data_IF_608556949618
#
_entry.id   IF_608556949618
#
_cell.length_a   1.000
_cell.length_b   1.000
_cell.length_c   1.000
_cell.angle_alpha   90.00
_cell.angle_beta   90.00
_cell.angle_gamma   90.00
#
_symmetry.space_group_name_H-M   'P 1'
#
loop_
_entity.id
_entity.type
_entity.pdbx_description
1 polymer ?
#
# COMPACT_ATOMS: atom_id res chain seq x y z
N UNK A 1 5.36 4.83 -18.84
CA UNK A 1 4.90 4.37 -18.06
C UNK A 1 5.97 3.22 -17.51
N UNK A 2 6.08 3.04 -15.78
CA UNK A 2 6.85 2.52 -15.65
C UNK A 2 6.15 1.48 -14.20
N UNK A 3 6.30 0.20 -14.13
CA UNK A 3 5.46 -0.59 -13.02
C UNK A 3 6.01 -1.14 -12.55
N UNK A 4 5.70 -1.19 -10.74
CA UNK A 4 6.28 -2.07 -10.14
C UNK A 4 5.61 -3.07 -9.74
N UNK A 5 6.06 -4.28 -9.96
CA UNK A 5 5.56 -5.72 -8.98
C UNK A 5 6.14 -6.15 -8.44
N UNK A 6 5.55 -6.83 -7.52
CA UNK A 6 5.83 -7.61 -6.16
C UNK A 6 6.44 -9.29 -7.22
N UNK A 7 7.95 -9.76 -6.86
CA UNK A 7 8.13 -11.23 -8.02
C UNK A 7 6.88 -11.92 -7.73
N UNK A 8 6.11 -12.14 -6.55
CA UNK A 8 5.09 -13.27 -6.46
C UNK A 8 3.84 -13.12 -7.44
N UNK A 9 3.58 -11.94 -7.65
CA UNK A 9 2.54 -11.56 -8.62
C UNK A 9 2.18 -11.89 -9.75
N UNK A 10 1.16 -12.29 -10.16
CA UNK A 10 0.46 -12.58 -11.65
C UNK A 10 0.02 -11.29 -11.96
N UNK A 11 -0.15 -10.87 -13.43
CA UNK A 11 -0.84 -9.83 -13.84
C UNK A 11 -1.69 -10.56 -14.94
N UNK A 12 -3.21 -10.59 -14.98
CA UNK A 12 -3.79 -10.88 -16.62
C UNK A 12 -3.44 -10.04 -17.38
N UNK A 13 -3.55 -10.57 -18.68
CA UNK A 13 -3.26 -10.21 -19.97
C UNK A 13 -3.26 -8.62 -20.28
N UNK A 14 -4.60 -8.40 -19.56
CA UNK A 14 -5.57 -7.56 -20.04
C UNK A 14 -4.49 -5.83 -19.16
N UNK A 15 -3.85 -6.54 -18.14
CA UNK A 15 -3.30 -5.29 -17.10
C UNK A 15 -2.74 -4.09 -17.98
N UNK A 16 -1.81 -4.51 -18.76
CA UNK A 16 -1.02 -3.21 -19.40
C UNK A 16 -2.17 -2.42 -20.26
N UNK A 17 -2.91 -3.63 -21.39
CA UNK A 17 -3.66 -2.42 -22.53
C UNK A 17 -4.96 -1.74 -21.43
N UNK A 18 -5.06 -2.10 -20.15
CA UNK A 18 -6.33 -0.97 -19.83
C UNK A 18 -5.27 -0.19 -18.85
N UNK A 19 -3.93 -0.12 -18.53
CA UNK A 19 -3.38 1.21 -18.26
C UNK A 19 -2.87 1.94 -19.92
N UNK A 20 -2.36 1.46 -20.35
CA UNK A 20 -2.46 2.31 -22.19
C UNK A 20 -3.89 2.81 -22.26
N UNK A 21 -4.84 2.52 -22.06
CA UNK A 21 -6.49 2.56 -21.97
C UNK A 21 -6.33 4.18 -21.32
N UNK A 22 -6.73 3.88 -20.23
CA UNK A 22 -6.51 4.84 -19.15
C UNK A 22 -5.19 5.84 -19.13
N UNK A 23 -4.39 5.83 -19.52
CA UNK A 23 -3.53 6.78 -19.68
C UNK A 23 -4.20 7.75 -21.06
N UNK A 24 -4.25 7.21 -21.68
CA UNK A 24 -4.24 7.80 -23.41
C UNK A 24 -5.76 8.92 -23.59
N UNK A 25 -6.80 7.65 -22.54
CA UNK A 25 -8.31 9.09 -22.12
C UNK A 25 -7.86 10.14 -21.39
N UNK A 26 -6.99 10.29 -20.47
CA UNK A 26 -7.00 11.35 -20.03
C UNK A 26 -5.82 12.44 -20.32
N UNK A 27 -5.81 13.90 -20.00
CA UNK A 27 -5.48 14.58 -20.45
C UNK A 27 -3.93 14.97 -20.16
N UNK A 28 -2.66 15.18 -21.17
CA UNK A 28 -1.48 15.73 -20.85
C UNK A 28 -1.21 16.20 -19.25
N UNK A 29 -1.85 16.74 -18.39
CA UNK A 29 -1.87 17.41 -16.96
C UNK A 29 -2.06 16.35 -16.09
N UNK A 30 -3.33 15.22 -16.02
CA UNK A 30 -3.64 14.63 -15.59
C UNK A 30 -2.89 13.12 -15.49
N UNK A 31 -2.39 12.62 -16.62
CA UNK A 31 -0.85 11.73 -16.94
C UNK A 31 0.02 11.65 -16.51
N UNK A 32 0.49 13.04 -16.44
CA UNK A 32 1.74 13.39 -15.19
C UNK A 32 1.63 13.29 -14.13
N UNK A 33 0.85 13.27 -13.48
CA UNK A 33 0.00 12.79 -12.12
C UNK A 33 -0.61 12.07 -11.69
N UNK A 34 -0.68 10.68 -12.48
CA UNK A 34 -1.51 9.70 -12.02
C UNK A 34 -0.70 8.64 -11.90
N UNK A 35 -1.22 8.26 -10.77
CA UNK A 35 -1.13 6.60 -10.42
C UNK A 35 -1.81 5.64 -10.58
N UNK A 36 -1.66 4.73 -11.05
CA UNK A 36 -2.38 3.40 -11.27
C UNK A 36 -2.40 2.38 -10.63
N UNK A 37 -3.02 1.69 -10.31
CA UNK A 37 -3.52 0.83 -9.28
C UNK A 37 -4.46 -0.28 -9.40
N UNK A 38 -4.15 -1.76 -9.61
CA UNK A 38 -4.55 -2.48 -9.39
C UNK A 38 -5.42 -3.07 -8.15
N UNK A 39 -6.68 -3.84 -8.07
CA UNK A 39 -7.08 -4.50 -6.80
C UNK A 39 -6.55 -5.29 -6.92
N UNK A 40 -6.20 -5.93 -5.21
CA UNK A 40 -5.84 -7.60 -5.23
C UNK A 40 -6.14 -8.28 -4.48
N UNK A 41 -5.94 -9.77 -5.25
CA UNK A 41 -6.58 -10.71 -4.74
C UNK A 41 -5.79 -12.02 -4.38
N UNK A 42 -6.10 -12.61 -3.10
CA UNK A 42 -5.31 -13.90 -2.69
C UNK A 42 -5.74 -15.17 -3.34
N UNK A 43 -5.57 -15.58 -4.62
CA UNK A 43 -6.23 -16.50 -5.66
C UNK A 43 -5.50 -17.81 -5.54
N UNK A 44 -4.24 -17.81 -5.14
CA UNK A 44 -3.53 -18.96 -5.64
C UNK A 44 -2.85 -20.14 -4.40
N UNK A 45 -2.40 -19.74 -3.31
CA UNK A 45 -2.33 -21.27 -1.95
C UNK A 45 -3.37 -20.44 -0.71
N UNK A 46 -4.30 -19.66 -1.06
CA UNK A 46 -4.90 -19.47 0.04
C UNK A 46 -5.29 -20.40 1.05
N UNK A 47 -5.44 -21.99 0.30
CA UNK A 47 -6.11 -22.84 0.86
C UNK A 47 -5.01 -23.67 1.45
N UNK A 48 -3.96 -23.44 1.35
CA UNK A 48 -2.82 -24.50 2.32
C UNK A 48 -2.20 -23.74 3.18
N UNK A 49 -2.64 -21.84 3.46
CA UNK A 49 -2.30 -21.26 4.53
C UNK A 49 -3.34 -21.76 5.88
N UNK A 50 -2.09 -21.58 7.22
CA UNK A 50 -3.08 -21.56 8.16
C UNK A 50 -4.62 -20.15 8.51
N UNK A 51 -5.24 -21.22 9.02
CA UNK A 51 -7.11 -20.46 9.19
C UNK A 51 -6.55 -18.96 9.94
N UNK A 52 -6.11 -18.36 10.14
CA UNK A 52 -5.55 -17.00 10.97
C UNK A 52 -4.94 -15.93 9.99
N UNK A 53 -3.95 -16.63 9.14
CA UNK A 53 -3.06 -16.06 8.10
C UNK A 53 -4.22 -15.72 7.12
N UNK A 54 -4.99 -16.60 6.74
CA UNK A 54 -6.43 -17.04 5.65
C UNK A 54 -6.98 -15.35 5.85
N UNK A 55 -7.33 -15.80 6.89
CA UNK A 55 -8.35 -14.63 7.40
C UNK A 55 -7.70 -12.90 7.76
N UNK A 56 -6.39 -13.12 7.82
CA UNK A 56 -5.88 -11.48 8.03
C UNK A 56 -5.35 -11.58 6.55
N UNK A 57 -5.04 -12.11 5.74
CA UNK A 57 -4.70 -11.57 4.45
C UNK A 57 -5.94 -11.11 3.46
N UNK A 58 -7.19 -11.87 3.83
CA UNK A 58 -8.61 -11.42 3.18
C UNK A 58 -8.98 -10.11 4.00
N UNK A 59 -8.57 -9.63 5.22
CA UNK A 59 -9.04 -8.55 5.20
C UNK A 59 -8.29 -7.50 4.93
N UNK A 60 -6.51 -7.56 4.51
CA UNK A 60 -5.80 -7.23 4.13
C UNK A 60 -6.10 -6.53 2.70
N UNK A 61 -6.68 -7.86 1.97
CA UNK A 61 -6.92 -7.36 0.90
C UNK A 61 -8.20 -6.32 0.44
N UNK A 62 -9.05 -6.73 1.68
CA UNK A 62 -10.21 -5.92 1.76
C UNK A 62 -10.05 -4.01 1.92
N UNK A 63 -8.91 -3.95 3.01
CA UNK A 63 -8.42 -3.16 3.31
C UNK A 63 -7.69 -2.33 1.94
N UNK A 64 -7.38 -3.46 0.99
CA UNK A 64 -6.64 -2.36 0.19
C UNK A 64 -7.50 -2.64 -0.95
N UNK A 65 -9.01 -2.37 -1.73
CA UNK A 65 -9.48 -2.14 -2.26
C UNK A 65 -10.69 -1.67 -1.66
N UNK A 66 -11.19 -1.41 -0.35
CA UNK A 66 -11.64 0.02 0.17
C UNK A 66 -11.15 0.91 -0.10
N UNK A 67 -9.17 1.09 -0.33
CA UNK A 67 -8.71 2.27 -0.92
C UNK A 67 -9.32 3.16 -2.03
N UNK A 68 -9.38 1.73 -2.84
CA UNK A 68 -9.94 1.78 -4.50
C UNK A 68 -11.27 2.20 -4.74
N UNK A 69 -11.79 2.29 -3.81
CA UNK A 69 -13.35 3.24 -4.22
C UNK A 69 -14.00 4.41 -4.75
N UNK A 70 -14.68 4.58 -5.39
CA UNK A 70 -15.07 5.91 -5.99
C UNK A 70 -15.29 7.32 -4.93
N UNK A 71 -15.35 6.97 -4.11
CA UNK A 71 -15.35 7.98 -3.10
C UNK A 71 -14.33 8.46 -1.93
N UNK A 72 -12.97 7.61 -2.23
CA UNK A 72 -11.92 7.39 -1.92
C UNK A 72 -11.02 8.57 -2.53
N UNK A 73 -10.61 9.59 -1.32
CA UNK A 73 -9.90 10.66 -1.44
C UNK A 73 -8.02 10.45 -1.39
N UNK A 74 -7.94 9.20 -1.44
CA UNK A 74 -6.94 9.08 -1.62
C UNK A 74 -6.43 7.72 -1.84
N UNK A 75 -5.97 6.93 -2.63
CA UNK A 75 -5.52 5.18 -2.56
C UNK A 75 -3.89 5.00 -2.80
N UNK A 76 -3.63 4.36 -1.26
CA UNK A 76 -2.65 3.84 -1.39
C UNK A 76 -2.64 2.54 -2.09
N UNK A 77 -1.07 2.38 -2.87
CA UNK A 77 -0.99 1.28 -3.50
C UNK A 77 -0.29 -0.12 -2.39
N UNK A 78 -0.36 -1.19 -3.23
CA UNK A 78 0.09 -2.17 -2.24
C UNK A 78 0.52 -3.13 -3.65
N UNK A 79 1.88 -3.07 -3.42
CA UNK A 79 2.69 -4.45 -3.80
C UNK A 79 2.45 -4.26 -5.83
N UNK A 80 1.61 -3.74 -6.24
CA UNK A 80 1.63 -3.43 -7.79
C UNK A 80 0.67 -2.04 -7.94
N UNK A 81 1.51 -1.18 -8.60
CA UNK A 81 1.38 0.12 -9.33
C UNK A 81 2.21 0.48 -10.66
N UNK A 82 1.57 1.59 -10.83
CA UNK A 82 2.21 2.09 -12.23
C UNK A 82 2.69 3.48 -12.16
N UNK A 83 3.33 4.22 -12.66
CA UNK A 83 3.73 5.44 -13.05
C UNK A 83 4.31 6.45 -14.25
N UNK A 84 3.97 7.49 -14.37
CA UNK A 84 5.06 8.42 -15.11
C UNK A 84 6.34 8.33 -15.04
N UNK A 85 7.12 7.85 -15.98
CA UNK A 85 7.85 7.86 -16.21
C UNK A 85 8.69 9.55 -15.47
N UNK A 86 8.16 10.21 -15.76
CA UNK A 86 8.29 12.01 -15.73
C UNK A 86 8.62 12.04 -14.05
N UNK A 87 7.61 11.33 -13.02
CA UNK A 87 7.65 11.76 -12.40
C UNK A 87 8.23 10.71 -11.54
N UNK A 88 8.17 9.47 -11.62
CA UNK A 88 9.70 9.07 -10.89
C UNK A 88 10.58 9.52 -11.03
N UNK A 89 11.08 10.39 -12.34
CA UNK A 89 12.53 10.91 -12.19
C UNK A 89 12.08 12.72 -11.26
N UNK A 90 11.42 12.54 -11.37
CA UNK A 90 10.99 13.87 -10.56
C UNK A 90 11.33 13.88 -8.58
N UNK A 91 10.78 12.80 -8.78
CA UNK A 91 11.14 12.06 -7.00
C UNK A 91 12.62 11.46 -6.96
N UNK A 92 12.94 11.64 -7.99
CA UNK A 92 14.67 10.65 -7.98
C UNK A 92 14.57 9.12 -8.23
N UNK A 93 13.65 8.80 -8.43
CA UNK A 93 13.98 7.53 -8.38
C UNK A 93 13.11 6.91 -7.54
N UNK A 94 13.15 5.05 -7.72
CA UNK A 94 12.54 4.78 -6.59
C UNK A 94 13.56 4.36 -5.13
N UNK A 95 12.97 3.94 -3.73
CA UNK A 95 14.03 3.68 -2.88
C UNK A 95 14.70 2.49 -3.51
N UNK A 96 15.94 2.06 -3.56
CA UNK A 96 16.31 1.19 -3.45
C UNK A 96 17.49 0.36 -2.17
N UNK A 97 17.08 1.36 -1.26
CA UNK A 97 18.38 1.47 -0.03
C UNK A 97 17.50 0.06 1.23
N UNK A 98 18.58 -0.17 1.93
CA UNK A 98 18.04 -1.57 2.36
C UNK A 98 16.98 -1.30 3.83
N UNK A 99 16.53 0.43 3.94
CA UNK A 99 15.63 1.09 5.15
C UNK A 99 14.79 0.90 4.41
N UNK A 100 14.44 0.83 2.95
CA UNK A 100 13.35 1.33 2.35
C UNK A 100 11.99 0.12 2.29
N UNK A 101 11.91 -0.08 3.60
CA UNK A 101 10.85 -1.38 3.83
C UNK A 101 9.81 -1.70 3.19
N UNK A 102 9.04 -0.26 3.12
CA UNK A 102 7.99 0.13 3.03
C UNK A 102 7.35 0.63 1.57
N UNK A 103 8.18 0.67 0.54
CA UNK A 103 8.50 0.89 -1.03
C UNK A 103 7.26 1.15 -1.16
N UNK A 104 6.15 0.81 -1.75
CA UNK A 104 4.98 0.95 -2.15
C UNK A 104 4.42 2.17 -0.97
N UNK A 105 3.88 2.50 0.16
CA UNK A 105 3.92 3.78 0.52
C UNK A 105 4.79 4.65 0.84
N UNK A 106 6.43 4.45 1.09
CA UNK A 106 7.29 5.27 0.69
C UNK A 106 6.95 6.08 -0.57
N UNK A 107 7.07 5.48 -1.43
CA UNK A 107 6.95 5.99 -3.01
C UNK A 107 5.67 6.95 -3.36
N UNK A 108 4.80 6.27 -2.66
CA UNK A 108 3.19 6.89 -2.72
C UNK A 108 3.33 8.57 -2.06
N UNK A 109 3.68 8.74 -1.08
CA UNK A 109 4.13 10.10 -0.34
C UNK A 109 5.20 10.95 -0.73
N UNK A 110 6.32 10.23 -1.50
CA UNK A 110 7.34 10.68 -2.12
C UNK A 110 5.99 11.56 -3.28
N UNK A 111 5.89 10.64 -4.24
CA UNK A 111 4.88 11.68 -5.31
C UNK A 111 3.99 12.39 -4.72
N UNK A 112 3.04 11.96 -3.91
CA UNK A 112 1.98 12.72 -3.31
C UNK A 112 2.48 14.23 -2.57
N UNK A 113 3.73 14.18 -1.92
CA UNK A 113 4.27 15.24 -1.63
C UNK A 113 5.03 16.21 -2.63
N UNK A 114 5.74 15.79 -3.55
CA UNK A 114 6.07 16.69 -5.05
C UNK A 114 4.91 17.13 -5.58
N UNK A 115 3.66 16.90 -5.36
CA UNK A 115 3.07 17.48 -6.36
C UNK A 115 1.96 18.05 -5.60
N UNK A 116 2.27 18.47 -4.47
CA UNK A 116 1.42 19.29 -3.25
C UNK A 116 0.16 19.15 -2.80
N UNK A 117 -0.02 17.40 -2.94
CA UNK A 117 -1.50 16.56 -2.68
C UNK A 117 -2.15 16.31 -3.86
N UNK A 118 -1.36 16.96 -4.92
CA UNK A 118 -2.53 16.60 -6.25
C UNK A 118 -2.24 15.64 -6.98
N UNK A 119 -1.38 14.03 -6.49
CA UNK A 119 -1.37 13.00 -6.92
C UNK A 119 -2.54 12.37 -7.24
N UNK A 120 -3.12 12.32 -8.65
CA UNK A 120 -4.59 10.98 -8.64
C UNK A 120 -4.23 9.77 -8.41
N UNK A 121 -5.12 9.31 -8.25
CA UNK A 121 -5.01 7.61 -8.23
C UNK A 121 -6.01 7.30 -9.31
N UNK A 122 -5.59 5.82 -10.53
CA UNK A 122 -6.91 5.75 -11.24
C UNK A 122 -6.71 3.82 -10.91
N UNK A 123 -7.76 3.21 -11.07
CA UNK A 123 -8.19 2.11 -10.75
C UNK A 123 -8.23 0.98 -12.06
N UNK A 124 -7.20 0.25 -12.28
CA UNK A 124 -6.97 -0.72 -13.00
C UNK A 124 -8.20 -1.97 -12.75
N UNK A 125 -8.67 -2.17 -13.76
CA UNK A 125 -9.82 -3.25 -13.04
C UNK A 125 -9.09 -4.44 -14.26
N UNK A 126 -8.38 -4.56 -13.83
CA UNK A 126 -7.56 -5.87 -13.89
C UNK A 126 -6.93 -6.59 -12.44
N UNK A 127 -7.59 -7.27 -11.91
CA UNK A 127 -6.97 -7.58 -10.37
C UNK A 127 -6.14 -8.42 -10.88
N UNK A 128 -4.72 -7.94 -10.13
CA UNK A 128 -3.45 -8.31 -9.68
C UNK A 128 -3.59 -9.37 -8.56
N UNK A 129 -2.88 -11.04 -9.01
CA UNK A 129 -2.98 -12.41 -8.14
C UNK A 129 -1.78 -12.31 -7.52
N UNK A 130 -2.07 -12.22 -6.07
CA UNK A 130 -0.92 -12.86 -5.15
C UNK A 130 -0.91 -14.42 -4.25
N UNK A 131 0.22 -14.57 -4.42
CA UNK A 131 0.67 -15.42 -3.27
C UNK A 131 0.46 -15.13 -1.79
N UNK A 132 0.16 -16.16 -0.70
CA UNK A 132 0.30 -16.13 0.76
C UNK A 132 1.41 -16.33 1.10
N UNK A 133 2.06 -16.06 1.69
CA UNK A 133 3.51 -16.24 2.65
C UNK A 133 3.46 -18.10 2.85
N UNK A 134 3.78 -19.15 2.24
CA UNK A 134 3.79 -20.56 3.25
C UNK A 134 5.03 -21.22 3.11
N UNK A 135 4.71 -22.21 4.52
CA UNK A 135 5.67 -23.06 4.78
C UNK A 135 5.68 -24.06 3.72
N UNK A 136 7.21 -24.57 3.53
CA UNK A 136 7.31 -25.65 2.83
C UNK A 136 6.73 -27.35 3.28
N UNK A 137 6.61 -27.25 4.59
CA UNK A 137 6.45 -27.93 5.33
C UNK A 137 5.18 -28.76 5.67
N UNK A 138 4.84 -30.28 5.89
CA UNK A 138 3.31 -30.58 6.24
C UNK A 138 2.95 -30.72 7.76
N UNK A 139 1.88 -30.64 7.52
CA UNK A 139 1.47 -30.82 9.09
C UNK A 139 1.34 -29.81 10.22
N UNK A 140 1.56 -30.55 11.64
CA UNK A 140 1.91 -29.43 12.47
C UNK A 140 3.03 -28.52 12.43
N UNK A 141 4.13 -29.12 12.03
CA UNK A 141 5.71 -28.11 11.65
C UNK A 141 5.16 -27.50 10.73
N UNK A 142 4.74 -27.80 9.66
CA UNK A 142 4.34 -26.40 8.37
C UNK A 142 3.31 -25.44 8.68
N UNK A 143 1.85 -26.15 9.87
CA UNK A 143 1.44 -24.86 10.19
C UNK A 143 2.08 -23.97 10.87
N UNK A 144 2.63 -24.13 12.36
CA UNK A 144 3.27 -23.27 12.85
C UNK A 144 4.67 -22.63 12.26
N UNK A 145 5.13 -23.17 11.09
CA UNK A 145 6.29 -22.18 10.34
C UNK A 145 5.51 -21.16 9.59
N UNK A 146 4.37 -21.54 8.95
CA UNK A 146 3.21 -20.86 8.00
C UNK A 146 2.61 -19.44 9.07
N UNK A 147 2.86 -19.89 10.19
CA UNK A 147 1.89 -18.52 11.47
C UNK A 147 3.48 -17.90 11.36
N UNK A 148 4.45 -17.87 11.69
CA UNK A 148 5.57 -17.18 11.72
C UNK A 148 5.93 -16.85 10.47
N UNK A 149 6.41 -17.29 9.94
CA UNK A 149 6.57 -16.93 8.50
C UNK A 149 5.71 -15.09 8.25
N UNK A 150 4.37 -15.54 8.45
CA UNK A 150 3.03 -14.23 8.30
C UNK A 150 3.61 -13.37 9.44
N UNK A 151 3.74 -13.67 11.13
CA UNK A 151 4.33 -12.92 11.66
C UNK A 151 5.39 -11.64 11.09
N UNK A 152 6.64 -12.16 10.38
CA UNK A 152 7.57 -11.65 10.19
C UNK A 152 7.16 -11.13 8.97
N UNK A 153 6.40 -11.17 8.59
CA UNK A 153 5.80 -10.62 6.85
C UNK A 153 5.63 -9.15 7.54
N UNK A 154 4.32 -9.71 8.87
CA UNK A 154 3.74 -8.82 9.24
C UNK A 154 4.35 -7.58 9.93
N UNK A 155 5.43 -8.09 10.80
CA UNK A 155 6.41 -7.18 11.47
C UNK A 155 7.06 -5.98 10.49
N UNK A 156 7.32 -6.65 9.39
CA UNK A 156 7.95 -5.61 8.17
C UNK A 156 6.95 -4.78 7.40
N UNK A 157 5.83 -5.28 7.69
CA UNK A 157 4.64 -4.11 7.17
C UNK A 157 4.54 -3.50 7.90
N UNK A 158 4.11 -3.17 9.53
CA UNK A 158 4.15 -2.74 10.35
C UNK A 158 5.48 -1.50 10.72
N UNK A 159 6.48 -1.96 9.87
CA UNK A 159 8.00 -1.56 10.07
C UNK A 159 7.72 0.32 9.20
N UNK A 160 6.85 0.05 7.99
CA UNK A 160 6.45 0.93 7.54
C UNK A 160 5.61 2.40 8.47
N UNK A 161 5.12 2.08 9.83
CA UNK A 161 4.82 3.19 10.70
C UNK A 161 5.87 4.29 10.73
N UNK A 162 7.68 3.98 10.24
CA UNK A 162 8.39 5.42 10.27
C UNK A 162 7.74 6.48 8.99
N UNK A 163 6.90 6.15 7.69
CA UNK A 163 6.35 6.77 7.23
C UNK A 163 5.27 7.65 7.32
N UNK A 164 4.65 7.41 8.37
CA UNK A 164 4.24 8.49 9.36
C UNK A 164 4.80 9.56 9.57
N UNK A 165 6.63 9.71 10.16
CA UNK A 165 7.03 10.61 10.62
C UNK A 165 7.43 11.56 9.30
N UNK A 166 7.50 10.92 8.19
CA UNK A 166 8.44 11.14 6.74
C UNK A 166 6.98 11.81 6.18
N UNK A 167 6.01 11.53 6.30
CA UNK A 167 4.86 12.28 5.81
C UNK A 167 4.30 13.36 6.80
N UNK A 168 4.86 13.66 8.00
CA UNK A 168 4.85 14.82 8.92
C UNK A 168 5.50 16.26 9.04
N UNK A 169 6.98 15.46 8.44
CA UNK A 169 8.11 16.29 8.23
C UNK A 169 7.87 16.32 6.80
N UNK A 170 7.37 16.23 5.41
CA UNK A 170 6.89 17.21 4.17
C UNK A 170 6.07 17.66 4.65
N UNK A 171 4.60 17.49 5.29
CA UNK A 171 3.67 18.33 5.57
C UNK A 171 4.15 19.78 6.06
N UNK A 172 4.79 19.53 7.16
CA UNK A 172 5.39 20.58 8.15
C UNK A 172 6.36 21.54 6.50
N UNK A 173 7.35 20.79 6.02
CA UNK A 173 8.08 21.80 4.60
C UNK A 173 7.11 22.44 3.48
N UNK A 174 6.24 21.54 3.43
CA UNK A 174 4.79 22.21 1.91
C UNK A 174 4.18 23.27 2.61
N UNK A 175 4.30 23.16 3.77
CA UNK A 175 3.39 24.59 4.92
C UNK A 175 4.40 25.53 4.55
N UNK A 176 5.51 25.52 5.26
CA UNK A 176 6.49 26.16 5.31
C UNK A 176 6.86 27.05 3.65
N UNK A 177 6.84 26.11 3.11
CA UNK A 177 7.11 26.63 1.48
C UNK A 177 5.77 27.79 1.12
N UNK A 178 4.47 27.00 1.73
CA UNK A 178 3.34 28.07 1.10
C UNK A 178 3.64 29.39 1.81
N UNK A 179 3.54 29.06 2.91
CA UNK A 179 3.66 30.16 3.91
C UNK A 179 4.76 31.30 3.44
N UNK A 180 6.12 30.69 3.10
CA UNK A 180 7.23 31.89 2.84
C UNK A 180 6.69 32.53 1.48
N UNK A 181 6.61 31.71 0.10
CA UNK A 181 5.22 32.19 -1.05
C UNK A 181 4.87 33.53 -0.70
N UNK A 182 3.64 32.79 -0.04
CA UNK A 182 2.42 34.02 0.38
C UNK A 182 3.24 35.33 1.46
N UNK A 183 4.35 34.68 1.84
CA UNK A 183 5.11 36.50 2.14
C UNK A 183 5.40 36.94 1.47
N UNK A 184 5.94 36.67 0.24
CA UNK A 184 7.16 37.26 -0.52
C UNK A 184 5.63 38.12 -1.92
N UNK A 185 4.76 37.30 -2.08
CA UNK A 185 3.58 38.05 -2.87
C UNK A 185 3.14 39.27 -2.31
N UNK A 186 3.07 39.27 -0.89
CA UNK A 186 2.95 40.34 -0.06
C UNK A 186 4.01 41.70 -0.24
N UNK A 187 5.05 40.93 -0.02
CA UNK A 187 6.36 41.98 -0.03
C UNK A 187 6.55 42.71 -1.58
N UNK A 188 6.01 42.12 -2.41
CA UNK A 188 6.05 42.47 -4.04
C UNK A 188 5.20 43.53 -4.10
N UNK A 189 3.61 43.04 -3.58
CA UNK A 189 2.14 44.04 -4.02
C UNK A 189 2.73 45.16 -3.32
N UNK A 190 3.23 45.22 -2.07
CA UNK A 190 3.91 46.52 -1.14
C UNK A 190 4.61 46.95 -1.92
N UNK A 191 5.70 47.10 -2.20
CA UNK A 191 6.38 47.46 -3.21
C UNK A 191 6.18 47.94 -4.69
N UNK A 192 5.17 47.44 -5.04
CA UNK A 192 4.85 48.32 -6.08
C UNK A 192 3.23 48.97 -5.86
N UNK A 193 2.97 49.10 -5.14
CA UNK A 193 1.89 49.98 -4.90
C UNK A 193 2.59 51.72 -3.79
N UNK A 194 4.30 50.96 -3.36
CA UNK A 194 4.98 52.33 -2.71
C UNK A 194 5.25 53.02 -4.36
N UNK A 195 5.25 52.57 -5.70
CA UNK A 195 5.88 53.53 -6.90
C UNK A 195 4.63 54.39 -8.02
N UNK A 196 3.79 54.24 -7.08
CA UNK A 196 2.79 55.47 -8.22
C UNK A 196 3.68 56.75 -7.51
N UNK A 197 4.60 57.51 -7.78
CA UNK A 197 4.69 58.50 -8.09
C UNK A 197 4.03 59.77 -8.62
N UNK A 198 3.73 60.85 -8.53
CA UNK A 198 2.53 61.77 -8.73
C UNK A 198 3.08 62.76 -9.84
N UNK A 199 4.02 62.62 -10.32
CA UNK A 199 4.89 63.85 -10.75
C UNK A 199 5.23 63.38 -12.20
N UNK A 200 4.41 63.71 -13.16
CA UNK A 200 4.40 63.61 -14.72
C UNK A 200 6.09 64.29 -15.21
N UNK A 201 7.27 63.38 -15.41
CA UNK A 201 7.87 64.31 -16.45
C UNK A 201 8.08 63.19 -17.30
N UNK A 202 7.79 63.60 -18.68
CA UNK A 202 8.32 62.84 -19.66
C UNK A 202 9.83 63.72 -20.19
N UNK A 203 11.11 62.13 -19.83
CA UNK A 203 12.35 62.55 -20.69
C UNK A 203 12.21 61.72 -21.97
N UNK A 204 12.10 62.36 -23.00
CA UNK A 204 12.62 61.23 -24.29
C UNK A 204 14.17 60.88 -23.88
N UNK A 205 14.60 59.39 -24.65
CA UNK A 205 15.76 59.07 -24.71
C UNK A 205 15.57 57.97 -25.93
N UNK A 206 16.62 58.54 -26.63
CA UNK A 206 16.78 57.98 -27.90
C UNK A 206 17.16 55.99 -27.72
N UNK A 207 17.07 55.54 -28.90
CA UNK A 207 17.02 53.89 -29.05
C UNK A 207 18.03 53.94 -29.46
N UNK A 208 18.98 52.94 -27.97
CA UNK A 208 20.28 51.97 -28.17
C UNK A 208 19.95 50.84 -29.10
N UNK A 209 20.93 50.49 -29.93
CA UNK A 209 20.64 48.79 -30.85
C UNK A 209 20.86 48.00 -29.66
N UNK A 210 19.51 47.67 -29.50
CA UNK A 210 19.70 45.91 -29.14
C UNK A 210 19.96 45.27 -29.75
N UNK A 211 20.99 43.83 -29.92
CA UNK A 211 20.74 42.32 -30.27
C UNK A 211 20.05 41.43 -30.05
N UNK A 212 19.12 41.09 -31.56
CA UNK A 212 18.54 39.96 -30.99
C UNK A 212 18.54 39.07 -29.76
N UNK A 213 19.55 38.84 -29.30
CA UNK A 213 19.81 38.42 -28.08
C UNK A 213 19.35 38.67 -26.77
N UNK A 214 19.03 39.84 -26.82
CA UNK A 214 19.10 40.43 -25.47
C UNK A 214 17.29 40.98 -25.70
N UNK A 215 16.63 41.00 -26.79
CA UNK A 215 14.99 40.64 -27.14
C UNK A 215 14.78 39.19 -26.85
N UNK A 216 15.41 38.16 -26.89
CA UNK A 216 14.98 36.90 -25.96
C UNK A 216 14.96 37.12 -25.17
N UNK A 217 16.22 37.50 -24.33
CA UNK A 217 16.38 37.56 -23.07
C UNK A 217 15.45 38.31 -22.30
N UNK A 218 15.18 39.59 -22.59
CA UNK A 218 13.86 40.35 -22.12
C UNK A 218 12.38 40.07 -22.27
N UNK A 219 12.51 39.17 -23.55
CA UNK A 219 10.88 38.63 -23.33
C UNK A 219 10.50 37.12 -22.23
N UNK A 220 11.58 36.76 -22.43
CA UNK A 220 11.73 35.51 -21.19
C UNK A 220 11.55 36.35 -19.38
N UNK A 221 11.83 37.20 -19.23
CA UNK A 221 11.39 37.85 -18.29
C UNK A 221 10.47 38.60 -17.94
N UNK A 222 9.46 39.14 -18.83
CA UNK A 222 8.44 39.78 -19.14
C UNK A 222 6.75 38.71 -18.39
N UNK A 223 7.49 37.12 -18.90
CA UNK A 223 6.31 36.33 -19.07
C UNK A 223 6.56 35.71 -18.22
N UNK A 224 6.21 35.19 -16.82
CA UNK A 224 6.66 34.91 -15.76
C UNK A 224 6.90 34.75 -14.44
N UNK A 225 6.19 35.83 -13.80
CA UNK A 225 6.29 35.96 -12.09
C UNK A 225 5.70 34.76 -11.94
N UNK A 226 6.70 33.78 -12.22
CA UNK A 226 6.60 32.63 -10.75
C UNK A 226 6.17 32.44 -9.37
N UNK A 227 5.09 33.29 -9.12
CA UNK A 227 4.56 33.15 -7.78
C UNK A 227 3.14 32.42 -7.30
N UNK A 228 3.44 31.70 -8.68
CA UNK A 228 2.11 30.87 -8.07
C UNK A 228 2.47 29.15 -7.45
N UNK A 229 2.26 30.07 -5.59
CA UNK A 229 2.39 28.68 -4.56
C UNK A 229 1.19 27.88 -5.64
N UNK A 230 1.85 26.26 -5.73
CA UNK A 230 1.18 25.12 -5.33
C UNK A 230 0.35 25.31 -4.71
N UNK A 231 -0.81 24.90 -5.04
CA UNK A 231 -2.82 24.75 -4.42
C UNK A 231 -2.16 23.50 -3.48
N UNK A 232 -2.10 23.87 -2.03
CA UNK A 232 -2.33 22.49 -1.05
C UNK A 232 -3.78 22.01 -1.16
N UNK A 233 -3.73 20.92 -1.30
CA UNK A 233 -4.67 20.23 -0.70
C UNK A 233 -4.78 19.64 0.23
N UNK A 234 -5.11 20.42 1.17
CA UNK A 234 -5.57 19.86 2.61
C UNK A 234 -6.41 19.07 2.99
N UNK A 235 -7.48 19.23 1.96
CA UNK A 235 -8.37 17.87 2.95
C UNK A 235 -7.80 16.20 2.25
N UNK A 236 -6.89 15.99 1.02
CA UNK A 236 -6.07 15.16 0.93
C UNK A 236 -5.13 14.90 1.55
N UNK A 237 -4.18 16.11 2.06
CA UNK A 237 -3.40 16.21 3.18
C UNK A 237 -3.96 15.61 4.21
N UNK A 238 -4.84 15.73 5.14
CA UNK A 238 -5.38 15.28 5.91
C UNK A 238 -6.04 13.44 6.04
N UNK A 239 -6.53 13.66 4.70
CA UNK A 239 -6.76 11.82 3.90
C UNK A 239 -5.76 10.90 4.53
N UNK A 240 -4.64 11.20 3.77
CA UNK A 240 -3.55 10.59 3.90
C UNK A 240 -3.17 10.23 5.28
N UNK A 241 -3.47 11.20 6.75
CA UNK A 241 -2.81 11.16 7.89
C UNK A 241 -4.11 10.18 8.28
N UNK A 242 -4.88 10.16 7.82
CA UNK A 242 -6.34 8.97 8.31
C UNK A 242 -5.78 7.85 7.88
N UNK A 243 -5.27 7.81 7.03
CA UNK A 243 -4.89 6.63 6.27
C UNK A 243 -4.01 5.89 6.38
N UNK A 244 -3.11 6.79 7.36
CA UNK A 244 -1.65 6.24 7.95
C UNK A 244 -2.27 5.88 9.40
N UNK A 245 -2.84 6.73 9.98
CA UNK A 245 -3.54 5.87 11.39
C UNK A 245 -4.04 4.88 11.35
N UNK A 246 -5.10 4.82 10.36
CA UNK A 246 -6.28 3.54 9.93
C UNK A 246 -5.34 2.10 10.11
N UNK A 247 -3.71 2.19 9.12
CA UNK A 247 -2.73 1.28 8.65
C UNK A 247 -1.85 0.85 10.27
N UNK A 248 -1.38 1.87 10.94
CA UNK A 248 -0.07 1.95 11.60
C UNK A 248 -0.85 1.50 13.07
N UNK A 249 -2.15 2.47 13.32
CA UNK A 249 -2.25 2.83 14.83
C UNK A 249 -3.50 1.98 15.37
N UNK A 250 -4.41 1.96 14.14
CA UNK A 250 -5.72 0.95 14.47
C UNK A 250 -5.36 -0.56 14.63
N UNK A 251 -4.31 -1.19 13.85
CA UNK A 251 -4.03 -2.55 14.14
C UNK A 251 -3.49 -3.03 15.48
N UNK A 252 -2.63 -1.90 16.52
CA UNK A 252 -1.49 -1.92 17.39
C UNK A 252 -3.26 -2.09 18.59
N UNK A 253 -3.63 -1.40 18.58
CA UNK A 253 -4.92 -1.26 19.58
C UNK A 253 -6.17 -2.08 19.53
N UNK A 254 -7.16 -1.86 18.41
CA UNK A 254 -8.82 -2.10 18.55
C UNK A 254 -8.32 -3.87 18.70
N UNK A 255 -7.65 -4.45 17.89
CA UNK A 255 -7.82 -6.36 17.87
C UNK A 255 -7.69 -6.64 19.49
N UNK A 256 -6.50 -6.21 19.82
CA UNK A 256 -5.97 -5.99 21.03
C UNK A 256 -7.61 -5.59 22.46
N UNK A 257 -7.98 -4.54 22.23
CA UNK A 257 -9.13 -4.47 23.26
C UNK A 257 -10.28 -5.33 22.81
N UNK A 258 -10.33 -5.49 21.48
CA UNK A 258 -11.66 -6.65 21.63
C UNK A 258 -11.39 -7.83 21.99
N UNK A 259 -9.79 -8.53 22.18
CA UNK A 259 -10.15 -9.35 22.89
C UNK A 259 -9.94 -9.19 24.27
N UNK A 260 -9.58 -8.45 24.61
CA UNK A 260 -8.74 -8.22 26.07
C UNK A 260 -10.21 -8.33 27.10
N UNK A 261 -11.75 -7.05 26.32
CA UNK A 261 -12.78 -7.00 26.61
C UNK A 261 -13.68 -8.45 26.56
N UNK A 262 -13.52 -8.81 25.44
CA UNK A 262 -14.51 -10.65 25.38
C UNK A 262 -13.66 -10.84 26.23
N UNK A 263 -12.32 -11.32 26.74
CA UNK A 263 -11.88 -12.56 28.02
C UNK A 263 -12.13 -11.88 29.53
N UNK A 264 -11.90 -10.76 29.48
CA UNK A 264 -12.61 -9.56 30.88
C UNK A 264 -13.99 -9.94 31.00
N UNK A 265 -14.87 -10.45 30.14
CA UNK A 265 -16.59 -10.23 30.61
C UNK A 265 -16.76 -11.67 30.71
N UNK A 266 -16.35 -12.21 29.69
CA UNK A 266 -16.45 -14.17 30.50
C UNK A 266 -15.36 -14.27 32.08
N UNK A 267 -14.33 -13.99 31.98
CA UNK A 267 -13.49 -13.82 33.29
C UNK A 267 -13.82 -13.35 34.67
N UNK A 268 -14.63 -12.19 34.96
CA UNK A 268 -15.17 -11.09 35.58
C UNK A 268 -16.98 -11.70 36.09
N UNK A 269 -16.95 -12.07 36.97
CA UNK A 269 -19.00 -12.22 36.91
C UNK A 269 -19.58 -10.67 36.97
N UNK A 270 -20.57 -10.74 36.17
CA UNK A 270 -21.26 -9.15 36.24
C UNK A 270 -21.69 -7.91 37.52
N UNK A 271 -21.60 -8.61 38.40
CA UNK A 271 -22.29 -8.00 40.13
C UNK A 271 -20.76 -7.26 40.27
N UNK A 272 -19.75 -8.16 40.20
CA UNK A 272 -18.36 -6.98 40.78
C UNK A 272 -17.96 -5.88 39.57
N UNK A 273 -18.46 -5.74 38.47
CA UNK A 273 -18.09 -4.89 37.19
C UNK A 273 -18.54 -3.89 37.90
N UNK A 274 -18.14 -2.62 37.99
CA UNK A 274 -18.68 -1.40 38.12
C UNK A 274 -19.76 -0.86 37.63
N UNK A 275 -21.07 0.22 37.65
CA UNK A 275 -22.29 0.37 36.83
C UNK A 275 -21.92 0.87 35.16
N UNK A 276 -20.27 1.83 35.76
CA UNK A 276 -20.32 2.62 34.77
C UNK A 276 -19.25 1.47 33.25
N UNK A 277 -18.64 1.04 33.98
CA UNK A 277 -17.98 -0.17 33.07
C UNK A 277 -18.90 -0.90 32.26
N UNK A 278 -19.81 -1.71 32.81
CA UNK A 278 -20.89 -2.80 32.43
C UNK A 278 -21.90 -1.90 31.46
N UNK A 279 -21.92 -0.39 31.49
CA UNK A 279 -22.39 0.43 30.13
C UNK A 279 -21.45 0.28 29.20
N UNK A 280 -20.23 0.39 29.52
CA UNK A 280 -19.31 0.11 28.35
C UNK A 280 -19.04 -0.93 27.82
N UNK A 281 -19.16 -1.71 28.72
CA UNK A 281 -18.89 -3.61 27.87
C UNK A 281 -19.65 -3.67 26.85
N UNK A 282 -21.22 -3.29 27.48
CA UNK A 282 -22.33 -3.41 26.80
C UNK A 282 -22.47 -2.67 25.26
N UNK A 283 -21.78 -1.67 25.73
CA UNK A 283 -21.65 -0.72 24.52
C UNK A 283 -20.91 -1.68 23.10
N UNK A 284 -19.27 -2.47 23.90
CA UNK A 284 -18.53 -2.94 23.10
C UNK A 284 -18.95 -3.59 22.55
N UNK A 285 -19.94 -4.71 23.52
CA UNK A 285 -20.46 -5.61 22.86
C UNK A 285 -21.51 -5.88 21.89
N UNK A 286 -22.00 -4.49 21.86
CA UNK A 286 -23.12 -4.49 20.67
C UNK A 286 -22.39 -3.74 19.25
N UNK A 287 -21.09 -3.20 19.58
CA UNK A 287 -20.07 -2.91 18.44
C UNK A 287 -19.32 -4.38 18.11
N UNK A 288 -19.10 -4.79 18.79
CA UNK A 288 -18.34 -6.34 18.23
C UNK A 288 -19.02 -7.50 17.30
N UNK A 289 -20.77 -7.02 18.07
CA UNK A 289 -21.82 -8.07 17.37
C UNK A 289 -21.97 -7.53 15.57
N UNK A 290 -21.96 -6.43 15.65
CA UNK A 290 -22.64 -5.48 14.82
C UNK A 290 -21.14 -5.63 13.74
N UNK A 291 -20.17 -5.84 14.40
CA UNK A 291 -18.85 -5.61 13.46
C UNK A 291 -18.65 -7.51 12.98
N UNK A 292 -19.22 -8.74 13.97
CA UNK A 292 -19.43 -9.61 13.34
C UNK A 292 -19.79 -10.34 11.87
N UNK A 293 -20.93 -9.19 12.08
CA UNK A 293 -22.03 -9.32 10.73
C UNK A 293 -21.72 -9.06 9.71
N UNK A 294 -20.85 -7.54 9.78
CA UNK A 294 -20.06 -6.64 8.98
C UNK A 294 -18.99 -7.82 8.16
N UNK A 295 -18.18 -8.27 8.98
CA UNK A 295 -17.49 -8.99 8.51
C UNK A 295 -18.03 -10.32 7.53
N UNK A 296 -18.89 -11.30 8.11
CA UNK A 296 -19.83 -12.23 7.29
C UNK A 296 -20.18 -11.30 5.54
N UNK A 297 -21.09 -10.47 5.93
CA UNK A 297 -21.49 -9.83 4.80
C UNK A 297 -19.93 -9.98 4.21
N UNK A 298 -18.94 -8.81 4.37
CA UNK A 298 -17.61 -8.69 3.65
C UNK A 298 -16.81 -10.04 3.42
N UNK A 299 -17.28 -10.84 3.86
CA UNK A 299 -16.60 -12.68 3.55
C UNK A 299 -17.08 -13.06 2.34
N UNK A 300 -18.75 -12.82 2.52
CA UNK A 300 -19.63 -13.44 1.48
C UNK A 300 -19.49 -12.16 -0.28
N UNK A 301 -19.10 -11.46 0.00
CA UNK A 301 -18.43 -10.39 -1.05
C UNK A 301 -17.02 -10.70 -1.90
N UNK A 302 -16.41 -11.01 -0.57
CA UNK A 302 -14.63 -11.49 -1.55
C UNK A 302 -15.11 -12.30 -1.73
N UNK A 303 -15.74 -13.76 -1.07
CA UNK A 303 -15.73 -15.18 -2.28
C UNK A 303 -16.36 -14.38 -3.21
N UNK A 304 -17.39 -13.69 -3.38
CA UNK A 304 -17.95 -13.61 -5.77
C UNK A 304 -16.68 -12.89 -5.61
N UNK A 305 -16.05 -12.13 -5.58
CA UNK A 305 -14.76 -11.56 -6.14
C UNK A 305 -14.32 -12.50 -6.33
N UNK A 306 -13.14 -13.56 -5.72
CA UNK A 306 -12.44 -14.07 -5.41
C UNK A 306 -12.75 -14.89 -6.40
N UNK A 307 -13.86 -15.77 -6.47
CA UNK A 307 -14.44 -16.16 -7.78
C UNK A 307 -14.65 -16.17 -9.16
N UNK A 308 -14.96 -14.42 -9.31
CA UNK A 308 -14.65 -13.76 -10.37
C UNK A 308 -13.24 -14.34 -11.34
N UNK A 309 -12.27 -13.73 -10.08
CA UNK A 309 -10.50 -13.71 -10.37
C UNK A 309 -10.38 -14.52 -10.49
N UNK A 310 -10.46 -15.80 -10.26
CA UNK A 310 -9.87 -17.32 -10.46
C UNK A 310 -10.91 -17.51 -11.69
N UNK A 311 -11.99 -17.35 -12.12
CA UNK A 311 -12.94 -18.25 -13.14
C UNK A 311 -12.10 -17.36 -14.80
N UNK A 312 -12.10 -15.91 -14.72
CA UNK A 312 -11.48 -15.17 -15.68
C UNK A 312 -9.86 -15.72 -16.14
N UNK A 313 -9.13 -15.54 -15.27
CA UNK A 313 -7.51 -15.98 -14.97
C UNK A 313 -7.64 -17.89 -15.32
N UNK A 314 -9.00 -18.45 -14.93
CA UNK A 314 -8.88 -20.18 -15.69
C UNK A 314 -9.08 -19.85 -17.03
N UNK A 315 -9.71 -19.07 -17.25
CA UNK A 315 -10.48 -18.62 -19.13
C UNK A 315 -9.27 -18.21 -19.47
N UNK A 316 -8.59 -17.48 -19.04
CA UNK A 316 -7.24 -16.44 -19.65
C UNK A 316 -6.07 -17.59 -20.15
N UNK A 317 -6.17 -18.76 -19.16
CA UNK A 317 -4.97 -19.83 -19.21
C UNK A 317 -5.43 -21.23 -20.18
N UNK A 318 -6.43 -21.25 -19.89
CA UNK A 318 -7.29 -22.19 -20.82
C UNK A 318 -7.18 -21.52 -22.68
N UNK A 319 -7.44 -20.20 -22.58
CA UNK A 319 -7.22 -19.64 -24.05
C UNK A 319 -5.54 -19.80 -24.60
N UNK A 320 -4.48 -20.07 -23.66
CA UNK A 320 -3.24 -19.39 -24.02
C UNK A 320 -2.56 -20.98 -23.84
N UNK A 321 -3.35 -22.08 -23.72
CA UNK A 321 -2.26 -23.46 -23.18
C UNK A 321 -1.93 -23.39 -22.05
N UNK A 322 -1.76 -22.55 -21.16
CA UNK A 322 -0.57 -22.71 -20.25
C UNK A 322 -1.90 -23.06 -18.58
N UNK A 323 -3.10 -23.41 -18.72
CA UNK A 323 -3.85 -24.31 -17.28
C UNK A 323 -2.75 -25.61 -17.01
N UNK A 324 -2.50 -26.57 -17.98
CA UNK A 324 -2.43 -28.15 -17.30
C UNK A 324 -0.99 -27.64 -16.55
N UNK A 325 -0.37 -26.15 -17.18
CA UNK A 325 1.12 -26.09 -16.20
C UNK A 325 0.82 -25.63 -14.91
N UNK A 326 -0.27 -24.68 -15.14
CA UNK A 326 -0.53 -23.95 -13.45
C UNK A 326 -1.26 -25.08 -13.01
N UNK A 327 -2.12 -25.95 -13.31
CA UNK A 327 -2.07 -26.83 -12.19
C UNK A 327 -0.98 -28.17 -11.67
N UNK A 328 0.20 -28.26 -12.19
CA UNK A 328 1.28 -28.54 -11.44
C UNK A 328 2.09 -27.72 -10.55
N UNK A 329 1.55 -26.33 -10.68
CA UNK A 329 3.12 -25.49 -10.22
C UNK A 329 2.16 -24.48 -9.17
N UNK A 330 1.23 -24.17 -9.51
CA UNK A 330 -0.12 -22.90 -8.54
C UNK A 330 -1.32 -23.26 -8.81
N UNK A 331 -1.68 -24.04 -7.86
CA UNK A 331 -3.61 -24.62 -7.83
C UNK A 331 -4.13 -23.31 -7.22
N UNK A 332 -5.23 -22.84 -8.07
CA UNK A 332 -5.68 -22.03 -7.79
C UNK A 332 -7.09 -22.07 -6.27
N UNK A 333 -6.66 -21.25 -5.26
CA UNK A 333 -7.79 -21.57 -4.44
C UNK A 333 -9.19 -21.67 -5.04
N UNK A 334 -9.69 -23.28 -4.58
CA UNK A 334 -11.27 -22.88 -4.71
C UNK A 334 -12.33 -22.17 -4.30
N UNK A 335 -11.71 -21.93 -3.04
CA UNK A 335 -12.40 -21.36 -2.56
C UNK A 335 -12.17 -19.64 -1.72
N UNK A 336 -12.14 -18.46 -1.50
CA UNK A 336 -11.79 -17.91 -0.45
C UNK A 336 -11.59 -18.00 1.37
N UNK A 337 -12.77 -19.01 1.34
CA UNK A 337 -12.64 -19.11 2.68
C UNK A 337 -13.27 -20.97 2.98
N UNK A 338 -13.34 -21.67 3.82
CA UNK A 338 -13.67 -22.57 3.41
C UNK A 338 -14.94 -22.94 4.51
N UNK A 339 -16.14 -23.74 4.22
CA UNK A 339 -17.51 -23.82 4.54
C UNK A 339 -17.86 -23.63 6.46
N UNK A 340 -16.75 -23.70 6.77
CA UNK A 340 -16.49 -22.90 8.32
C UNK A 340 -16.14 -21.22 8.27
N UNK A 341 -16.98 -20.46 6.92
CA UNK A 341 -16.70 -18.81 7.12
C UNK A 341 -17.29 -18.63 8.42
N UNK A 342 -18.11 -19.07 8.85
CA UNK A 342 -18.65 -18.52 10.37
C UNK A 342 -17.62 -18.32 11.55
N UNK A 343 -16.50 -19.61 11.61
CA UNK A 343 -15.60 -20.01 12.75
C UNK A 343 -14.44 -18.68 11.95
N UNK A 344 -13.98 -18.53 10.46
CA UNK A 344 -13.02 -17.64 10.04
C UNK A 344 -13.42 -15.89 10.61
N UNK A 345 -14.35 -15.79 10.32
CA UNK A 345 -15.11 -14.28 10.89
C UNK A 345 -15.10 -14.19 12.69
N UNK A 346 -15.29 -14.91 13.20
CA UNK A 346 -14.79 -14.95 14.71
C UNK A 346 -13.12 -15.48 15.20
N UNK A 347 -12.54 -15.76 14.16
CA UNK A 347 -11.12 -15.92 14.40
C UNK A 347 -10.59 -14.53 14.19
N UNK A 348 -11.37 -13.86 13.06
CA UNK A 348 -10.37 -12.80 13.18
C UNK A 348 -9.90 -11.72 14.30
N UNK A 349 -10.46 -11.50 15.02
CA UNK A 349 -9.66 -10.86 16.29
C UNK A 349 -8.43 -11.36 16.25
N UNK A 350 -8.64 -12.83 16.30
CA UNK A 350 -7.29 -13.27 17.00
C UNK A 350 -5.91 -13.32 16.01
N UNK A 351 -6.40 -13.52 14.46
CA UNK A 351 -5.70 -13.44 13.26
C UNK A 351 -4.77 -11.85 13.97
N UNK A 352 -6.22 -10.63 13.79
CA UNK A 352 -5.68 -9.37 14.41
C UNK A 352 -4.52 -9.28 15.57
N UNK A 353 -4.76 -9.65 16.49
CA UNK A 353 -4.26 -10.09 17.78
C UNK A 353 -2.23 -10.33 17.35
N UNK A 354 -2.23 -11.46 16.22
CA UNK A 354 -1.04 -12.16 16.17
C UNK A 354 -0.28 -11.23 15.06
N UNK A 355 -1.51 -10.43 13.95
CA UNK A 355 -0.47 -10.28 13.04
C UNK A 355 -0.98 -9.03 12.47
N UNK A 356 -0.91 -8.11 13.63
CA UNK A 356 -1.84 -6.85 13.73
C UNK A 356 -0.72 -5.97 15.50
N UNK A 357 -1.53 -6.26 16.08
CA UNK A 357 -0.90 -5.71 16.97
C UNK A 357 0.48 -6.16 18.05
N UNK A 358 0.59 -7.35 17.83
CA UNK A 358 1.88 -7.82 18.42
C UNK A 358 3.37 -7.32 17.44
N UNK A 359 2.94 -7.70 16.11
CA UNK A 359 3.96 -6.87 15.02
C UNK A 359 4.25 -5.69 15.37
N UNK A 360 2.62 -4.65 15.27
CA UNK A 360 2.79 -3.19 15.50
C UNK A 360 3.85 -2.96 17.15
N UNK A 361 3.30 -3.31 18.13
CA UNK A 361 4.22 -3.20 19.59
C UNK A 361 5.66 -3.49 19.36
N UNK A 362 5.96 -4.50 18.45
CA UNK A 362 7.38 -5.36 18.28
C UNK A 362 7.96 -4.13 17.41
N UNK A 363 7.51 -3.89 16.45
CA UNK A 363 8.18 -2.99 15.41
C UNK A 363 8.36 -1.31 15.89
N UNK A 364 7.25 -0.85 16.93
CA UNK A 364 6.99 0.40 17.26
C UNK A 364 8.57 0.27 18.67
N UNK A 365 8.79 -0.48 19.43
CA UNK A 365 9.54 -1.17 20.58
C UNK A 365 10.85 -1.26 20.05
N UNK A 366 11.16 -1.65 18.31
CA UNK A 366 12.25 -2.11 18.08
C UNK A 366 12.99 -0.56 16.73
N UNK A 367 11.92 -0.08 17.74
CA UNK A 367 12.25 1.61 16.70
C UNK A 367 12.90 2.31 17.77
N UNK A 368 12.76 2.00 19.02
CA UNK A 368 13.35 2.68 20.04
C UNK A 368 15.31 2.62 19.61
N UNK A 369 15.37 1.89 19.37
CA UNK A 369 16.87 0.64 19.51
C UNK A 369 17.54 0.91 18.17
N UNK A 370 16.91 0.96 16.96
CA UNK A 370 17.43 0.77 15.62
C UNK A 370 16.18 1.38 14.62
N UNK A 371 16.82 1.76 13.67
CA UNK A 371 16.22 2.05 12.42
C UNK A 371 15.99 1.59 11.57
N UNK A 372 17.03 0.11 11.63
CA UNK A 372 17.44 -1.11 10.38
C UNK A 372 16.73 -2.12 10.87
N UNK A 373 15.82 -2.97 9.72
CA UNK A 373 15.50 -4.07 9.58
C UNK A 373 16.09 -5.15 9.05
N UNK A 374 16.62 -6.02 9.02
CA UNK A 374 16.88 -7.14 8.32
C UNK A 374 16.04 -7.83 7.63
N UNK A 375 16.33 -7.08 6.25
CA UNK A 375 14.94 -7.80 4.90
C UNK A 375 15.46 -8.94 4.93
N UNK A 376 14.35 -9.92 5.52
CA UNK A 376 14.47 -11.59 5.05
C UNK A 376 12.69 -11.80 4.03
N UNK A 377 13.55 -11.97 2.84
CA UNK A 377 12.09 -12.39 1.67
C UNK A 377 11.31 -13.85 2.35
N UNK A 378 10.11 -13.84 2.20
CA UNK A 378 8.96 -14.04 2.59
C UNK A 378 9.57 -15.49 1.62
N UNK A 379 9.11 -16.89 1.67
CA UNK A 379 9.07 -18.14 1.32
C UNK A 379 8.09 -17.76 0.37
N UNK A 380 7.80 -18.32 -0.60
CA UNK A 380 6.64 -18.45 -1.61
C UNK A 380 6.79 -19.79 -1.83
N UNK A 381 5.67 -20.46 -2.54
CA UNK A 381 5.30 -22.35 -2.60
C UNK A 381 6.69 -22.24 -3.92
N UNK A 382 6.65 -21.61 -5.10
CA UNK A 382 7.29 -21.22 -6.15
C UNK A 382 9.06 -21.64 -5.86
N UNK A 383 9.39 -20.70 -4.61
CA UNK A 383 10.60 -21.00 -4.21
C UNK A 383 11.27 -22.03 -3.57
N UNK A 384 10.12 -22.84 -2.86
CA UNK A 384 10.14 -23.65 -2.08
C UNK A 384 10.22 -24.96 -2.98
N UNK A 385 9.88 -25.27 -3.97
CA UNK A 385 9.78 -25.96 -5.24
C UNK A 385 10.85 -26.37 -5.60
N UNK A 386 11.52 -25.09 -6.16
CA UNK A 386 12.97 -24.75 -6.90
C UNK A 386 14.22 -25.66 -5.71
N UNK A 387 14.12 -24.96 -4.29
CA UNK A 387 14.65 -25.33 -3.54
C UNK A 387 14.92 -27.21 -3.38
N UNK A 388 13.60 -27.99 -3.32
CA UNK A 388 13.63 -29.19 -2.88
C UNK A 388 13.45 -30.00 -4.42
N UNK A 389 13.93 -28.94 -6.10
CA UNK A 389 14.30 -29.73 -6.86
C UNK A 389 15.96 -29.84 -6.64
N UNK A 390 16.59 -28.55 -6.10
CA UNK A 390 18.00 -28.21 -6.23
C UNK A 390 18.37 -29.28 -4.95
N UNK A 391 18.26 -29.99 -4.18
CA UNK A 391 18.24 -30.60 -2.92
C UNK A 391 18.56 -31.77 -3.28
N UNK A 392 17.18 -32.33 -4.58
CA UNK A 392 17.15 -33.85 -4.91
C UNK A 392 18.34 -34.02 -5.68
N UNK A 393 18.41 -32.76 -6.70
CA UNK A 393 19.59 -33.04 -7.47
C UNK A 393 20.64 -33.03 -6.63
N UNK A 394 21.16 -32.07 -6.00
CA UNK A 394 22.27 -32.22 -5.08
C UNK A 394 22.64 -34.07 -4.58
N UNK A 395 21.28 -34.36 -4.06
CA UNK A 395 21.06 -35.23 -3.29
C UNK A 395 21.61 -36.77 -4.27
N UNK A 396 21.33 -36.56 -5.40
CA UNK A 396 21.51 -37.28 -6.48
C UNK A 396 22.63 -37.55 -7.16
N UNK A 397 23.21 -36.52 -7.38
CA UNK A 397 24.69 -36.14 -7.68
C UNK A 397 25.67 -37.01 -6.52
N UNK A 398 25.67 -36.54 -5.02
CA UNK A 398 26.14 -37.24 -4.37
C UNK A 398 25.92 -38.85 -3.89
N UNK A 399 25.10 -39.41 -4.73
CA UNK A 399 24.66 -40.77 -4.40
C UNK A 399 25.76 -41.45 -5.87
N UNK A 400 25.61 -40.84 -6.59
CA UNK A 400 26.45 -41.27 -7.90
C UNK A 400 27.72 -41.27 -8.10
N UNK A 401 28.37 -40.21 -7.16
CA UNK A 401 29.61 -40.50 -7.10
C UNK A 401 30.25 -41.19 -5.90
N UNK A 402 29.52 -41.25 -4.55
CA UNK A 402 29.71 -42.89 -3.71
C UNK A 402 29.58 -43.92 -4.57
N UNK A 403 29.00 -44.19 -6.05
CA UNK A 403 28.79 -45.61 -6.71
C UNK A 403 30.02 -45.91 -7.25
N UNK A 404 31.02 -45.51 -7.54
CA UNK A 404 32.06 -46.02 -8.56
C UNK A 404 33.65 -46.01 -7.87
N UNK A 405 32.95 -46.05 -6.82
CA UNK A 405 34.65 -46.35 -6.17
C UNK A 405 34.44 -48.11 -5.65
N UNK A 406 34.21 -49.08 -6.75
CA UNK A 406 34.75 -49.91 -6.01
C UNK A 406 35.13 -50.61 -7.65
#
# INVERSE_FOLDING_TARGET
MLTHISADTHLPSLYFTEIARLHFDATPDERARTIYIPPLVFDRNLHHVPLPVRTTDMMWAGAGISNLGPSSTVSIPTSVYSLPLNLVRQVSGWDVDTGAIGEDLHMYLKCFFALSGQLRAEVVFAAASQCNVESGNAGIRGYVEGLWARYRQAVRHTWGSLDTGYALRQTIRLLGRHLAVRQRKCSCFAKHSSKVDPTGATSEIAPKHHTLADRARHQNIKGNCCCTAPTISYTRVLAVFRRLFEAHFIPAQLPFLITASSIYEVACPRFLVPSSLQLVLDFCGYCRFTSYIMMLAYLYRYEKYHQTCVGLRKEEMRRTGLLALMDEIDSFSPNAFCTFGLFEAALFPLGGVLFGTIPAIHSTLFHLFTERLTYQVSLKPRAILMRQDTEKANGSLLTHEAGDGR
#
